data_IF_511552955530
#
_entry.id   IF_511552955530
#
_cell.length_a   1.000
_cell.length_b   1.000
_cell.length_c   1.000
_cell.angle_alpha   90.00
_cell.angle_beta   90.00
_cell.angle_gamma   90.00
#
_symmetry.space_group_name_H-M   'P 1'
#
loop_
_entity.id
_entity.type
_entity.pdbx_description
1 polymer ?
#
# COMPACT_ATOMS: atom_id res chain seq x y z
N UNK A 1 -14.93 -14.71 15.03
CA UNK A 1 -15.81 -14.24 14.32
C UNK A 1 -16.95 -13.56 15.37
N UNK A 2 -17.53 -14.88 16.45
CA UNK A 2 -18.26 -14.85 17.47
C UNK A 2 -17.98 -14.27 18.35
N UNK A 3 -16.35 -13.64 18.47
CA UNK A 3 -16.75 -13.08 20.15
C UNK A 3 -15.76 -11.78 19.61
N UNK A 4 -16.79 -10.49 19.97
CA UNK A 4 -16.32 -9.27 19.84
C UNK A 4 -16.59 -8.87 18.38
N UNK A 5 -17.22 -7.70 18.37
CA UNK A 5 -18.05 -7.30 16.79
C UNK A 5 -16.88 -6.38 16.49
N UNK A 6 -15.75 -7.15 15.81
CA UNK A 6 -15.18 -6.74 14.83
C UNK A 6 -14.91 -7.10 13.32
N UNK A 7 -14.83 -5.87 12.21
CA UNK A 7 -15.18 -6.35 10.80
C UNK A 7 -13.76 -7.23 10.88
N UNK A 8 -13.91 -7.66 10.05
CA UNK A 8 -12.62 -8.21 8.83
C UNK A 8 -12.82 -8.20 7.45
N UNK A 9 -11.57 -8.30 6.85
CA UNK A 9 -11.48 -7.94 5.68
C UNK A 9 -10.91 -9.24 4.70
N UNK A 10 -11.48 -10.05 3.51
CA UNK A 10 -11.33 -11.07 2.76
C UNK A 10 -10.47 -10.54 2.04
N UNK A 11 -9.11 -11.20 1.39
CA UNK A 11 -8.60 -10.79 0.57
C UNK A 11 -7.93 -11.69 -0.58
N UNK A 12 -8.69 -11.83 -2.27
CA UNK A 12 -7.79 -13.02 -3.08
C UNK A 12 -6.00 -12.80 -2.81
N UNK A 13 -5.53 -13.71 -2.78
CA UNK A 13 -3.90 -13.42 -2.60
C UNK A 13 -3.27 -13.31 -3.98
N UNK A 14 -3.70 -13.41 -5.12
CA UNK A 14 -3.53 -13.06 -6.51
C UNK A 14 -4.70 -12.45 -7.68
N UNK A 15 -5.49 -11.65 -7.07
CA UNK A 15 -6.08 -11.00 -7.96
C UNK A 15 -5.46 -9.38 -7.52
N UNK A 16 -5.34 -8.50 -8.67
CA UNK A 16 -5.47 -7.25 -8.81
C UNK A 16 -6.78 -6.13 -8.70
N UNK A 17 -6.42 -4.98 -8.49
CA UNK A 17 -6.89 -3.74 -8.57
C UNK A 17 -7.98 -3.69 -7.57
N UNK A 18 -8.29 -4.48 -6.47
CA UNK A 18 -9.19 -5.06 -5.23
C UNK A 18 -10.33 -5.21 -5.74
N UNK A 19 -10.20 -6.87 -7.02
CA UNK A 19 -10.88 -7.27 -7.83
C UNK A 19 -11.35 -8.79 -6.15
N UNK A 20 -12.72 -8.83 -5.71
CA UNK A 20 -13.17 -9.74 -4.72
C UNK A 20 -12.97 -9.19 -3.13
N UNK A 21 -12.09 -7.89 -3.14
CA UNK A 21 -11.56 -7.77 -1.60
C UNK A 21 -13.19 -7.45 -1.22
N UNK A 22 -13.85 -7.74 -0.29
CA UNK A 22 -14.94 -7.32 0.46
C UNK A 22 -14.54 -7.53 2.50
N UNK A 23 -15.11 -6.36 3.34
CA UNK A 23 -15.36 -6.45 4.32
C UNK A 23 -16.52 -6.69 4.69
N UNK A 24 -16.61 -7.73 5.75
CA UNK A 24 -17.83 -8.28 6.58
C UNK A 24 -17.60 -8.12 7.95
N UNK A 25 -18.33 -8.92 9.03
CA UNK A 25 -18.59 -8.59 10.35
C UNK A 25 -18.93 -9.73 10.96
N UNK A 26 -19.69 -10.66 10.33
CA UNK A 26 -20.59 -12.02 10.45
C UNK A 26 -20.10 -12.84 9.52
N UNK A 27 -20.31 -14.53 10.03
CA UNK A 27 -19.78 -15.84 9.14
C UNK A 27 -20.78 -15.92 8.30
N UNK A 28 -21.65 -15.73 8.65
CA UNK A 28 -22.93 -15.82 7.31
C UNK A 28 -22.61 -14.85 6.07
N UNK A 29 -22.27 -13.59 6.47
CA UNK A 29 -21.69 -12.74 4.93
C UNK A 29 -19.98 -13.47 4.79
N UNK A 30 -19.50 -13.86 5.45
CA UNK A 30 -18.47 -14.66 4.89
C UNK A 30 -18.90 -15.79 3.94
N UNK A 31 -19.82 -16.58 4.26
CA UNK A 31 -20.26 -17.89 3.51
C UNK A 31 -20.83 -17.55 2.42
N UNK A 32 -21.93 -16.43 2.65
CA UNK A 32 -22.46 -15.98 1.37
C UNK A 32 -21.77 -15.28 0.35
N UNK A 33 -20.46 -14.69 0.95
CA UNK A 33 -19.38 -14.20 -0.13
C UNK A 33 -18.18 -15.32 -1.23
N UNK A 34 -18.51 -16.19 -0.43
CA UNK A 34 -17.46 -18.10 -1.04
C UNK A 34 -18.88 -18.13 -1.83
N UNK A 35 -19.92 -18.20 -1.77
CA UNK A 35 -21.08 -19.15 -2.59
C UNK A 35 -21.18 -18.22 -3.86
N UNK A 36 -21.78 -16.64 -3.81
CA UNK A 36 -21.24 -15.91 -4.56
C UNK A 36 -20.42 -16.03 -5.75
N UNK A 37 -18.74 -16.77 -5.27
CA UNK A 37 -17.85 -16.34 -5.88
C UNK A 37 -18.10 -17.91 -6.70
N UNK A 38 -18.92 -18.88 -5.97
CA UNK A 38 -18.84 -20.43 -6.68
C UNK A 38 -20.22 -20.07 -7.73
N UNK A 39 -21.27 -19.66 -7.58
CA UNK A 39 -22.16 -19.23 -8.73
C UNK A 39 -21.74 -18.19 -9.92
N UNK A 40 -20.79 -17.62 -9.91
CA UNK A 40 -20.57 -16.87 -11.13
C UNK A 40 -19.06 -18.07 -11.74
N UNK A 41 -18.98 -18.66 -11.35
CA UNK A 41 -18.70 -20.08 -12.23
C UNK A 41 -18.78 -20.71 -13.67
N UNK A 42 -20.88 -20.45 -13.11
CA UNK A 42 -20.93 -20.92 -14.62
C UNK A 42 -21.58 -19.69 -15.74
N UNK A 43 -21.54 -18.26 -15.53
CA UNK A 43 -22.12 -17.16 -16.60
C UNK A 43 -20.34 -16.27 -17.52
N UNK A 44 -20.40 -16.97 -18.34
CA UNK A 44 -19.45 -16.29 -19.15
C UNK A 44 -17.72 -16.11 -19.39
N UNK A 45 -17.06 -15.74 -20.06
CA UNK A 45 -15.64 -15.67 -20.15
C UNK A 45 -15.00 -14.48 -20.27
N UNK A 46 -15.53 -13.20 -19.34
CA UNK A 46 -15.06 -12.43 -19.86
C UNK A 46 -14.72 -11.29 -18.64
N UNK A 47 -14.90 -11.56 -17.03
CA UNK A 47 -14.45 -11.27 -16.05
C UNK A 47 -13.41 -11.94 -15.59
N UNK A 48 -12.04 -10.90 -14.84
CA UNK A 48 -10.90 -11.69 -14.32
C UNK A 48 -11.51 -13.32 -14.00
N UNK A 49 -10.77 -13.82 -13.71
CA UNK A 49 -11.24 -15.50 -13.70
C UNK A 49 -11.03 -15.75 -12.29
N UNK A 50 -11.43 -14.94 -11.09
CA UNK A 50 -11.30 -15.10 -10.01
C UNK A 50 -11.56 -16.26 -9.27
N UNK A 51 -12.53 -17.09 -10.16
CA UNK A 51 -12.30 -18.91 -9.74
C UNK A 51 -11.25 -20.09 -9.58
N UNK A 52 -10.21 -19.69 -10.24
CA UNK A 52 -9.02 -19.92 -10.27
C UNK A 52 -7.93 -19.53 -9.05
N UNK A 53 -8.30 -18.75 -7.77
CA UNK A 53 -7.69 -18.21 -6.80
C UNK A 53 -8.37 -19.24 -5.95
N UNK A 54 -6.93 -19.78 -5.43
CA UNK A 54 -6.93 -20.73 -3.84
C UNK A 54 -6.63 -20.18 -3.09
N UNK A 55 -6.24 -19.34 -2.89
CA UNK A 55 -5.51 -18.45 -1.51
C UNK A 55 -5.98 -17.36 -1.24
N UNK A 56 -6.64 -17.17 0.07
CA UNK A 56 -7.20 -15.79 0.89
C UNK A 56 -6.64 -15.43 1.88
N UNK A 57 -6.66 -14.01 2.07
CA UNK A 57 -6.07 -13.58 2.99
C UNK A 57 -7.68 -13.17 4.18
N UNK A 58 -7.81 -13.41 5.36
CA UNK A 58 -8.79 -13.01 5.88
C UNK A 58 -7.84 -11.99 7.41
N UNK A 59 -8.45 -10.86 7.01
CA UNK A 59 -7.38 -9.49 7.84
C UNK A 59 -8.60 -8.82 8.89
N UNK A 60 -7.85 -8.47 10.04
CA UNK A 60 -8.74 -8.31 10.61
C UNK A 60 -8.75 -6.39 10.02
N UNK A 61 -9.96 -6.41 9.94
CA UNK A 61 -10.72 -4.82 9.47
C UNK A 61 -10.28 -4.08 10.60
N UNK A 62 -9.42 -2.81 10.24
CA UNK A 62 -8.91 -1.56 10.84
C UNK A 62 -10.26 -0.38 10.74
N UNK A 63 -11.55 -0.41 11.59
CA UNK A 63 -12.55 0.11 11.89
C UNK A 63 -12.94 1.41 12.23
N UNK A 64 -12.35 1.66 12.31
CA UNK A 64 -11.26 3.54 13.20
C UNK A 64 -10.73 4.24 12.66
N UNK A 65 -10.32 4.52 11.32
CA UNK A 65 -9.52 4.74 10.50
C UNK A 65 -9.24 6.32 10.35
N UNK A 66 -8.47 6.81 10.39
CA UNK A 66 -8.21 8.67 10.33
C UNK A 66 -8.78 8.77 9.43
N UNK A 67 -9.54 9.72 9.59
CA UNK A 67 -10.59 10.45 8.30
C UNK A 67 -10.01 11.94 8.18
N UNK A 68 -9.94 12.11 6.76
CA UNK A 68 -9.69 13.48 6.53
C UNK A 68 -10.94 13.96 5.57
N UNK A 69 -11.41 15.00 5.63
CA UNK A 69 -13.10 15.64 4.97
C UNK A 69 -13.49 14.35 4.96
N UNK A 70 -14.12 13.47 6.34
CA UNK A 70 -14.61 12.12 6.84
C UNK A 70 -14.92 10.71 5.84
N UNK A 71 -13.59 11.22 4.92
CA UNK A 71 -13.16 9.51 4.23
C UNK A 71 -12.15 9.60 3.90
N UNK A 72 -12.53 7.57 4.39
CA UNK A 72 -10.61 6.83 4.24
C UNK A 72 -9.63 7.30 3.49
N UNK A 73 -8.68 7.05 4.13
CA UNK A 73 -7.64 7.31 3.07
C UNK A 73 -6.21 6.01 3.86
N UNK A 74 -5.40 5.61 2.24
CA UNK A 74 -4.61 5.37 3.14
C UNK A 74 -2.88 5.95 2.49
N UNK A 75 -2.17 5.82 3.08
CA UNK A 75 -0.84 6.41 2.67
C UNK A 75 0.27 5.84 1.74
N UNK A 76 0.55 5.07 0.31
CA UNK A 76 1.17 5.06 -0.62
C UNK A 76 2.67 5.70 -0.05
N UNK A 77 3.20 4.85 0.15
CA UNK A 77 4.98 4.88 0.59
C UNK A 77 5.77 4.39 0.03
N UNK A 78 6.97 5.48 -0.55
CA UNK A 78 7.97 4.44 -1.76
C UNK A 78 9.51 4.29 -0.97
N UNK A 79 9.90 3.19 -1.19
CA UNK A 79 10.67 2.66 -0.55
C UNK A 79 11.90 1.64 -1.27
N UNK A 80 13.02 2.76 -0.96
CA UNK A 80 14.05 1.86 -1.74
C UNK A 80 14.92 0.94 -0.97
N UNK A 81 15.04 -0.13 -1.57
CA UNK A 81 15.58 -1.31 -0.76
C UNK A 81 17.00 -1.66 -1.64
N UNK A 82 18.17 -0.86 -1.13
CA UNK A 82 19.51 -0.97 -2.00
C UNK A 82 20.50 -2.51 -1.48
N UNK A 83 20.58 -2.99 -2.20
CA UNK A 83 21.59 -4.30 -1.71
C UNK A 83 23.01 -3.68 -1.42
N UNK A 84 23.51 -4.13 -0.09
CA UNK A 84 23.47 -5.39 0.51
C UNK A 84 22.78 -4.64 1.89
N UNK A 85 21.03 -4.37 2.14
CA UNK A 85 20.32 -4.13 2.58
C UNK A 85 20.19 -2.88 3.82
N UNK A 86 20.89 -1.88 2.90
CA UNK A 86 19.91 -0.39 3.03
C UNK A 86 19.10 -0.54 2.78
N UNK A 87 18.09 0.40 3.32
CA UNK A 87 16.38 0.72 3.11
C UNK A 87 16.51 1.79 3.58
N UNK A 88 15.71 2.76 2.65
CA UNK A 88 15.36 3.90 2.13
C UNK A 88 13.91 4.44 2.06
N UNK A 89 13.17 5.18 3.21
CA UNK A 89 12.03 5.53 3.06
C UNK A 89 11.73 6.91 2.58
N UNK A 90 11.25 7.07 1.06
CA UNK A 90 10.68 8.66 0.62
C UNK A 90 10.36 9.17 1.02
N UNK A 91 10.50 10.63 1.37
CA UNK A 91 9.53 11.49 2.34
C UNK A 91 8.78 11.92 1.47
N UNK A 92 8.19 12.02 0.11
CA UNK A 92 6.98 12.38 -0.58
C UNK A 92 6.48 11.02 -0.36
N UNK A 93 5.15 11.19 -0.14
CA UNK A 93 4.02 9.60 -0.02
C UNK A 93 2.56 10.43 -0.13
N UNK A 94 1.83 9.36 -0.93
CA UNK A 94 0.52 9.94 -1.40
C UNK A 94 -0.36 9.49 -0.30
N UNK A 95 -1.85 10.09 -0.34
CA UNK A 95 -2.61 9.59 0.60
C UNK A 95 -3.60 9.70 -0.52
N UNK A 96 -3.97 8.22 -0.81
CA UNK A 96 -5.28 7.78 -1.51
C UNK A 96 -6.29 7.90 -1.04
N UNK A 97 -7.61 8.39 -1.22
CA UNK A 97 -8.99 8.47 -0.57
C UNK A 97 -10.00 7.15 -0.96
N UNK A 98 -10.74 7.32 -0.11
CA UNK A 98 -11.90 6.79 -0.95
C UNK A 98 -12.75 7.27 -1.18
N UNK A 99 -13.85 6.97 -2.02
CA UNK A 99 -14.85 8.23 -2.56
C UNK A 99 -15.80 8.72 -1.88
N UNK A 100 -16.35 7.91 -0.90
CA UNK A 100 -17.49 8.13 -0.39
C UNK A 100 -16.88 8.45 1.16
N UNK A 101 -18.07 9.34 1.91
CA UNK A 101 -17.91 9.79 3.65
C UNK A 101 -17.98 8.03 4.56
N UNK A 102 -16.91 7.77 5.44
CA UNK A 102 -16.79 6.83 6.02
C UNK A 102 -17.92 6.83 6.63
N UNK A 103 -18.48 5.21 6.58
CA UNK A 103 -19.80 4.56 7.57
C UNK A 103 -19.77 3.34 7.71
N UNK A 104 -19.29 2.62 8.97
CA UNK A 104 -19.20 1.48 9.39
C UNK A 104 -20.66 0.42 9.07
N UNK A 105 -21.71 1.43 9.01
CA UNK A 105 -23.29 0.57 8.91
C UNK A 105 -23.40 0.23 7.15
N UNK A 106 -22.82 0.29 6.51
CA UNK A 106 -22.40 0.25 4.79
C UNK A 106 -21.09 -0.72 4.30
N UNK A 107 -21.28 -1.92 5.40
CA UNK A 107 -19.83 -2.67 4.79
C UNK A 107 -19.21 -3.23 3.37
N UNK A 108 -21.04 -3.15 2.68
CA UNK A 108 -20.80 -3.69 1.45
C UNK A 108 -20.30 -2.18 0.07
N UNK A 109 -20.71 -1.10 0.59
CA UNK A 109 -20.22 -0.25 -0.15
C UNK A 109 -18.17 -0.25 -0.52
N UNK A 110 -18.02 -0.72 -0.99
CA UNK A 110 -16.13 -0.69 -1.51
C UNK A 110 -16.30 0.64 -1.90
N UNK A 111 -16.87 1.82 -2.31
CA UNK A 111 -16.47 2.60 -2.83
C UNK A 111 -16.44 3.99 -0.99
N UNK A 112 -16.96 3.15 -0.04
CA UNK A 112 -16.80 3.84 1.35
C UNK A 112 -14.88 3.04 1.77
N UNK A 113 -14.99 1.88 1.77
CA UNK A 113 -14.04 0.91 2.40
C UNK A 113 -13.11 0.64 1.88
N UNK A 114 -12.56 0.94 0.56
CA UNK A 114 -11.85 0.62 -0.49
C UNK A 114 -11.05 2.14 -0.96
N UNK A 115 -10.11 2.12 -1.04
CA UNK A 115 -9.40 3.68 -1.11
C UNK A 115 -8.28 2.96 -2.62
N UNK A 116 -8.20 2.04 -3.33
CA UNK A 116 -7.66 1.72 -4.32
C UNK A 116 -8.20 2.20 -5.52
N UNK A 117 -7.27 3.53 -6.25
CA UNK A 117 -7.97 4.45 -7.52
C UNK A 117 -8.37 3.45 -8.66
N UNK A 118 -8.09 2.20 -8.75
CA UNK A 118 -8.09 1.65 -10.01
C UNK A 118 -9.98 1.26 -9.92
N UNK A 119 -10.56 1.04 -9.21
CA UNK A 119 -12.13 0.97 -8.58
C UNK A 119 -12.49 2.36 -9.08
N UNK A 120 -12.27 3.62 -8.48
CA UNK A 120 -12.56 4.73 -8.35
C UNK A 120 -12.40 5.51 -9.64
N UNK A 121 -11.58 5.51 -10.16
CA UNK A 121 -11.46 5.66 -11.72
C UNK A 121 -12.25 5.74 -12.90
N UNK A 122 -13.11 4.50 -12.28
CA UNK A 122 -14.15 3.98 -13.21
C UNK A 122 -15.62 4.86 -13.22
N UNK A 123 -15.64 5.42 -11.36
CA UNK A 123 -16.93 6.03 -10.92
C UNK A 123 -16.78 7.54 -11.30
N UNK A 124 -18.43 8.13 -12.09
CA UNK A 124 -17.98 9.32 -12.80
C UNK A 124 -17.91 10.54 -11.68
N UNK A 125 -18.15 10.41 -10.21
CA UNK A 125 -17.36 11.03 -9.16
C UNK A 125 -16.32 11.25 -8.76
N UNK A 126 -15.33 10.29 -9.56
CA UNK A 126 -14.28 10.81 -9.24
C UNK A 126 -13.55 12.19 -9.68
N UNK A 127 -13.14 12.79 -8.71
CA UNK A 127 -12.16 13.73 -9.12
C UNK A 127 -10.37 13.65 -7.91
N UNK A 128 -9.57 13.48 -9.27
CA UNK A 128 -8.44 13.35 -8.81
C UNK A 128 -7.84 14.23 -7.58
N UNK A 129 -8.11 15.06 -8.02
CA UNK A 129 -7.19 16.26 -6.76
C UNK A 129 -7.70 16.48 -5.81
N UNK A 130 -9.04 15.79 -5.57
CA UNK A 130 -9.81 15.23 -3.96
C UNK A 130 -9.60 13.63 -3.70
N UNK A 131 -8.77 13.08 -4.37
CA UNK A 131 -9.17 11.64 -4.41
C UNK A 131 -7.52 11.11 -4.05
N UNK A 132 -6.80 11.98 -4.61
CA UNK A 132 -4.67 11.78 -4.58
C UNK A 132 -4.73 13.07 -4.23
N UNK A 133 -3.57 12.63 -2.93
CA UNK A 133 -2.98 14.44 -2.40
C UNK A 133 -1.76 13.88 -1.64
N UNK A 134 -0.31 14.77 -1.61
CA UNK A 134 0.51 14.75 -0.90
C UNK A 134 0.23 14.38 0.47
N UNK A 135 0.49 13.55 1.13
CA UNK A 135 0.69 13.19 2.62
C UNK A 135 0.66 14.45 3.83
N UNK A 136 1.68 15.32 3.12
CA UNK A 136 2.41 16.31 3.86
C UNK A 136 1.56 17.51 4.05
N UNK A 137 0.83 17.48 2.87
CA UNK A 137 0.04 18.84 2.46
C UNK A 137 -1.22 18.39 3.27
N UNK A 138 -1.39 17.35 4.03
CA UNK A 138 -2.91 17.18 4.56
C UNK A 138 -3.08 18.05 5.55
N UNK A 139 -3.41 19.15 6.15
CA UNK A 139 -3.51 20.00 7.34
C UNK A 139 -4.59 19.45 8.04
N UNK A 140 -5.35 18.81 7.82
CA UNK A 140 -6.33 17.61 9.32
C UNK A 140 -5.36 16.86 9.83
N UNK A 141 -4.45 16.26 9.47
CA UNK A 141 -3.54 15.25 9.86
C UNK A 141 -2.51 15.90 10.92
N UNK A 142 -2.71 15.39 12.35
CA UNK A 142 -1.87 15.90 13.23
C UNK A 142 -0.83 14.74 13.63
N UNK A 143 0.48 15.66 14.22
CA UNK A 143 1.40 14.92 13.97
C UNK A 143 2.38 14.11 13.47
N UNK A 144 2.23 14.62 11.98
CA UNK A 144 2.70 13.36 10.77
C UNK A 144 4.61 13.21 10.64
N UNK A 145 5.15 13.54 11.66
CA UNK A 145 6.09 13.52 12.08
C UNK A 145 6.29 12.42 13.22
N UNK A 146 5.27 12.01 13.67
CA UNK A 146 5.01 10.96 14.59
C UNK A 146 4.79 9.48 13.96
N UNK A 147 3.91 9.78 12.92
CA UNK A 147 3.41 9.19 11.54
C UNK A 147 4.51 7.97 11.22
N UNK A 148 5.40 9.21 10.19
CA UNK A 148 6.51 8.74 9.47
C UNK A 148 7.61 8.62 10.07
N UNK A 149 7.75 8.41 11.97
CA UNK A 149 8.79 8.15 12.66
C UNK A 149 8.16 5.97 12.57
N UNK A 150 6.80 6.15 13.03
CA UNK A 150 6.23 4.70 13.32
C UNK A 150 6.04 3.93 11.93
N UNK A 151 6.52 4.91 11.01
CA UNK A 151 6.84 3.95 9.20
C UNK A 151 7.99 3.47 9.70
N UNK A 152 8.90 4.44 10.04
CA UNK A 152 10.49 4.28 9.62
C UNK A 152 10.96 2.63 10.76
N UNK A 153 10.17 2.47 11.96
CA UNK A 153 10.24 1.90 12.96
C UNK A 153 9.69 0.29 12.61
N UNK A 154 8.16 0.59 11.68
CA UNK A 154 7.83 -0.93 11.06
C UNK A 154 8.24 -0.90 9.87
N UNK A 155 8.92 -0.58 9.18
CA UNK A 155 9.87 -0.51 8.15
C UNK A 155 11.02 -1.73 8.73
N UNK A 156 11.93 -0.68 9.78
CA UNK A 156 13.29 -1.60 9.74
C UNK A 156 13.02 -2.56 10.72
N UNK A 157 11.42 -3.06 11.45
CA UNK A 157 11.20 -4.59 11.82
C UNK A 157 10.78 -5.37 11.02
N UNK A 158 10.01 -4.86 9.77
CA UNK A 158 9.98 -6.31 8.64
C UNK A 158 11.35 -6.39 7.88
N UNK A 159 12.36 -5.20 7.66
CA UNK A 159 13.56 -5.52 6.83
C UNK A 159 14.66 -6.35 7.55
N UNK A 160 14.54 -6.15 8.63
CA UNK A 160 15.46 -7.35 9.62
C UNK A 160 14.87 -8.68 9.76
N UNK A 161 13.30 -8.55 10.16
CA UNK A 161 12.71 -10.00 10.41
C UNK A 161 12.87 -10.72 8.52
N UNK A 162 12.46 -9.97 7.17
CA UNK A 162 12.63 -11.11 6.10
C UNK A 162 14.47 -11.26 6.50
N UNK A 163 15.72 -10.04 6.44
CA UNK A 163 17.16 -10.31 6.56
C UNK A 163 17.75 -11.27 7.48
N UNK A 164 16.52 -11.60 8.21
CA UNK A 164 17.48 -12.56 9.16
C UNK A 164 16.45 -14.06 8.70
N UNK A 165 15.49 -14.48 7.52
CA UNK A 165 15.40 -15.44 6.90
C UNK A 165 15.59 -15.64 5.93
N UNK A 166 17.14 -15.94 4.99
CA UNK A 166 17.56 -15.84 4.10
C UNK A 166 17.15 -17.04 2.89
N UNK A 167 16.47 -17.83 3.22
CA UNK A 167 15.61 -18.74 2.80
C UNK A 167 14.38 -18.53 1.56
N UNK A 168 13.89 -17.39 2.39
CA UNK A 168 12.50 -17.07 1.65
C UNK A 168 13.12 -15.03 1.18
N UNK A 169 14.04 -14.39 1.64
CA UNK A 169 14.59 -12.94 1.44
C UNK A 169 16.00 -13.38 0.83
N UNK A 170 16.06 -12.90 -0.29
CA UNK A 170 18.07 -12.94 -1.02
C UNK A 170 17.90 -11.49 -1.44
N UNK A 171 18.38 -10.65 -0.56
CA UNK A 171 19.47 -9.92 -1.39
C UNK A 171 20.76 -9.78 -2.50
N UNK A 172 20.53 -9.87 -3.80
CA UNK A 172 21.34 -9.96 -4.57
C UNK A 172 21.99 -8.66 -4.86
N UNK A 173 23.30 -9.38 -4.78
CA UNK A 173 24.03 -8.20 -4.71
C UNK A 173 24.48 -6.96 -6.30
N UNK A 174 24.63 -6.02 -6.13
CA UNK A 174 24.34 -4.96 -7.58
C UNK A 174 22.83 -4.95 -7.99
N UNK A 175 21.91 -5.34 -7.10
CA UNK A 175 20.19 -5.19 -7.37
C UNK A 175 19.93 -4.11 -6.19
N UNK A 176 19.33 -3.35 -6.53
CA UNK A 176 18.22 -2.34 -5.65
C UNK A 176 16.50 -2.92 -6.43
N UNK A 177 15.17 -2.77 -5.60
CA UNK A 177 13.80 -2.85 -5.53
C UNK A 177 13.82 -0.98 -5.01
N UNK A 178 12.73 -0.79 -6.35
CA UNK A 178 11.09 -0.16 -4.73
C UNK A 178 10.23 -0.62 -5.13
N UNK A 179 9.75 -0.27 -3.78
CA UNK A 179 8.26 -0.95 -3.17
C UNK A 179 7.46 0.74 -3.03
N UNK A 180 6.15 -0.27 -3.35
CA UNK A 180 5.23 0.85 -3.23
C UNK A 180 4.56 0.30 -1.65
N UNK A 181 4.35 0.83 -0.46
CA UNK A 181 4.05 0.37 0.64
C UNK A 181 2.95 1.12 1.29
N UNK A 182 2.00 0.49 1.49
CA UNK A 182 0.30 1.11 1.60
C UNK A 182 0.90 0.69 3.67
N UNK A 183 0.24 1.94 3.58
CA UNK A 183 -0.25 2.12 5.46
C UNK A 183 -1.80 2.58 5.65
N UNK A 184 -1.89 2.20 6.59
CA UNK A 184 -3.46 2.86 7.18
C UNK A 184 -2.66 3.44 8.41
N UNK A 185 -3.63 4.82 9.19
CA UNK A 185 -3.14 5.46 9.90
C UNK A 185 -4.59 5.27 10.89
N UNK A 186 -4.79 4.61 11.91
CA UNK A 186 -6.10 4.87 12.75
C UNK A 186 -6.33 6.22 13.62
N UNK A 187 -7.64 6.42 14.07
CA UNK A 187 -8.05 7.49 14.68
C UNK A 187 -7.09 8.28 15.76
N UNK A 188 -6.15 7.25 16.38
CA UNK A 188 -5.48 7.25 17.89
C UNK A 188 -4.15 7.98 16.77
N UNK A 189 -3.97 7.55 15.88
CA UNK A 189 -2.43 8.14 15.17
C UNK A 189 -1.54 6.66 15.48
N UNK A 190 -2.37 5.56 15.22
CA UNK A 190 -1.09 4.56 15.13
C UNK A 190 -1.29 3.84 13.42
N UNK A 191 0.33 3.31 13.21
CA UNK A 191 0.22 3.23 11.76
C UNK A 191 0.54 1.65 11.87
N UNK A 192 -0.31 0.92 10.30
CA UNK A 192 -0.62 -0.26 10.49
C UNK A 192 -0.25 -0.53 9.08
N UNK A 193 0.79 -1.51 8.67
CA UNK A 193 1.01 -1.88 7.54
C UNK A 193 0.60 -2.60 6.88
N UNK A 194 -0.22 -2.34 5.42
CA UNK A 194 -1.16 -3.35 4.83
C UNK A 194 -0.22 -4.38 3.75
N UNK A 195 0.22 -3.56 3.03
CA UNK A 195 0.73 -4.73 1.59
C UNK A 195 2.17 -3.55 1.19
N UNK A 196 2.88 -4.40 0.82
CA UNK A 196 4.07 -4.10 -0.09
C UNK A 196 3.93 -4.57 -1.33
N UNK A 197 4.12 -3.68 -2.20
CA UNK A 197 3.61 -3.68 -4.09
C UNK A 197 4.84 -3.68 -4.47
N UNK A 198 5.71 -4.68 -5.06
CA UNK A 198 6.25 -4.79 -6.20
C UNK A 198 6.45 -3.09 -6.90
N UNK A 199 7.07 -2.23 -7.56
CA UNK A 199 6.45 -0.87 -7.63
C UNK A 199 7.39 -1.25 -9.62
N UNK A 200 5.65 -1.26 -10.35
CA UNK A 200 6.26 -1.49 -11.93
C UNK A 200 5.48 0.35 -12.06
N UNK A 201 6.27 1.16 -12.37
CA UNK A 201 6.43 2.53 -12.76
C UNK A 201 4.69 2.51 -13.70
N UNK A 202 3.76 2.03 -13.80
CA UNK A 202 3.09 2.09 -14.19
C UNK A 202 1.89 1.50 -13.77
N UNK A 203 2.12 1.34 -12.17
CA UNK A 203 1.04 1.51 -11.18
C UNK A 203 1.34 2.32 -10.04
N UNK A 204 2.22 3.37 -10.90
CA UNK A 204 2.17 4.55 -10.17
C UNK A 204 1.48 5.90 -10.65
N UNK A 205 0.99 5.51 -12.32
CA UNK A 205 0.51 6.27 -12.80
C UNK A 205 -1.17 5.70 -12.98
N UNK A 206 -2.49 6.63 -12.50
CA UNK A 206 -3.43 5.73 -12.90
C UNK A 206 -4.10 6.66 -14.46
N UNK A 207 -3.35 5.36 -15.15
CA UNK A 207 -3.77 6.05 -16.86
C UNK A 207 -4.42 6.73 -17.06
N UNK A 208 -3.34 7.72 -17.18
CA UNK A 208 -3.33 9.49 -17.89
C UNK A 208 -3.72 10.12 -17.14
N UNK A 209 -3.83 9.60 -16.05
CA UNK A 209 -4.15 11.08 -15.10
C UNK A 209 -3.12 11.24 -13.48
N UNK A 210 -2.71 12.31 -13.15
CA UNK A 210 -1.61 12.57 -12.12
C UNK A 210 -0.56 13.37 -12.66
N UNK A 211 -0.62 14.11 -13.53
CA UNK A 211 0.14 15.84 -13.87
C UNK A 211 1.24 16.31 -13.02
N UNK A 212 0.02 16.48 -12.41
CA UNK A 212 0.34 17.48 -11.06
C UNK A 212 1.34 16.67 -10.05
N UNK A 213 1.40 15.23 -9.97
CA UNK A 213 1.85 14.26 -8.91
C UNK A 213 3.36 13.87 -9.72
N UNK A 214 3.39 14.10 -11.14
CA UNK A 214 4.23 13.48 -11.79
C UNK A 214 5.67 13.57 -11.21
N UNK A 215 5.91 15.00 -10.75
CA UNK A 215 7.37 15.58 -10.27
C UNK A 215 7.75 14.50 -9.21
N UNK A 216 7.11 14.17 -8.51
CA UNK A 216 7.61 13.40 -6.88
C UNK A 216 7.92 12.23 -7.85
N UNK A 217 7.54 11.83 -8.61
CA UNK A 217 8.00 10.16 -9.14
C UNK A 217 9.01 10.41 -10.06
N UNK A 218 9.14 11.40 -10.78
CA UNK A 218 10.31 12.18 -11.56
C UNK A 218 11.56 12.13 -10.54
N UNK A 219 11.55 13.01 -9.55
CA UNK A 219 11.99 13.17 -8.34
C UNK A 219 12.55 11.79 -7.61
N UNK A 220 11.41 11.04 -7.62
CA UNK A 220 12.00 9.43 -6.46
C UNK A 220 12.78 8.72 -7.58
N UNK A 221 12.63 8.67 -9.01
CA UNK A 221 13.59 8.02 -9.82
C UNK A 221 15.09 8.64 -9.97
N UNK A 222 15.17 10.15 -10.08
CA UNK A 222 16.19 10.92 -9.31
C UNK A 222 16.99 10.50 -8.70
N UNK A 223 16.70 10.34 -7.26
CA UNK A 223 17.19 9.96 -6.12
C UNK A 223 17.19 8.49 -6.06
N UNK A 224 16.49 7.93 -6.79
CA UNK A 224 16.90 6.51 -6.77
C UNK A 224 18.26 6.61 -7.30
N UNK A 225 18.61 6.73 -8.64
CA UNK A 225 19.63 6.64 -9.31
C UNK A 225 20.80 7.15 -8.73
N UNK A 226 20.73 8.30 -8.22
CA UNK A 226 22.01 8.78 -7.41
C UNK A 226 22.21 8.27 -6.30
N UNK A 227 21.54 7.45 -5.17
CA UNK A 227 21.76 6.73 -4.02
C UNK A 227 22.00 5.44 -4.79
N UNK A 228 21.14 4.29 -5.49
CA UNK A 228 21.59 3.14 -6.18
C UNK A 228 22.41 2.97 -6.77
N UNK A 229 22.24 3.53 -7.81
CA UNK A 229 22.95 3.60 -9.46
C UNK A 229 24.37 4.24 -9.39
N UNK A 230 24.47 5.50 -9.57
CA UNK A 230 25.93 6.27 -9.35
C UNK A 230 26.81 6.20 -8.14
N UNK A 231 26.59 5.45 -7.32
CA UNK A 231 27.80 5.06 -6.32
C UNK A 231 28.77 3.59 -7.24
N UNK A 232 28.16 3.06 -8.35
CA UNK A 232 28.64 1.58 -9.12
C UNK A 232 29.98 2.21 -10.38
N UNK A 233 29.59 3.90 -10.46
CA UNK A 233 30.46 4.22 -11.37
C UNK A 233 31.31 5.15 -11.03
N UNK A 234 30.79 6.21 -9.94
CA UNK A 234 31.93 7.19 -9.39
C UNK A 234 32.47 6.68 -8.14
N UNK A 235 32.05 5.70 -7.44
CA UNK A 235 32.74 5.66 -6.30
C UNK A 235 32.53 6.28 -5.21
N UNK A 236 31.30 7.34 -5.06
CA UNK A 236 31.12 8.54 -4.39
C UNK A 236 29.99 7.66 -3.79
N UNK A 237 29.36 8.24 -2.66
CA UNK A 237 28.20 7.70 -1.87
C UNK A 237 27.08 9.64 -1.80
N UNK A 238 26.44 9.17 -2.48
CA UNK A 238 25.41 10.58 -2.38
C UNK A 238 24.53 10.04 -0.88
N UNK A 239 24.24 11.47 -0.14
CA UNK A 239 22.85 11.32 0.56
C UNK A 239 21.69 12.14 -0.41
N UNK A 240 20.51 11.64 -0.12
CA UNK A 240 19.65 12.59 -0.78
C UNK A 240 18.43 13.03 0.56
N UNK A 241 17.79 14.42 0.95
CA UNK A 241 16.96 14.75 1.91
C UNK A 241 16.13 14.19 2.07
N UNK A 242 15.04 13.61 0.59
CA UNK A 242 14.31 13.10 0.56
C UNK A 242 14.10 11.12 1.07
N UNK A 243 14.99 10.74 0.31
CA UNK A 243 15.69 9.28 0.94
C UNK A 243 16.13 8.85 2.42
N UNK A 244 15.13 8.76 2.97
CA UNK A 244 15.54 8.43 4.63
C UNK A 244 15.54 7.40 4.83
N UNK A 245 17.04 7.15 5.26
CA UNK A 245 17.54 5.76 5.70
C UNK A 245 16.35 5.13 6.87
N UNK A 246 16.27 4.26 6.71
CA UNK A 246 15.26 3.62 7.56
C UNK A 246 16.08 2.30 8.20
N UNK A 247 17.01 1.55 7.44
CA UNK A 247 16.80 0.25 7.67
C UNK A 247 18.32 -0.11 7.37
N UNK A 248 19.88 -0.69 8.01
CA UNK A 248 20.89 -1.28 6.75
C UNK A 248 21.47 -2.55 8.02
N UNK A 249 21.64 -3.52 7.60
CA UNK A 249 22.53 -4.62 7.88
C UNK A 249 23.45 -5.07 6.74
N UNK A 250 24.61 -5.86 7.44
CA UNK A 250 25.60 -6.11 6.20
C UNK A 250 25.13 -8.00 6.07
N UNK A 251 24.69 -7.91 5.17
CA UNK A 251 24.84 -9.20 4.66
C UNK A 251 26.08 -9.85 4.17
N UNK A 252 26.35 -11.26 4.37
CA UNK A 252 27.86 -11.53 3.98
C UNK A 252 27.11 -11.92 2.61
N UNK A 253 27.94 -11.76 1.75
CA UNK A 253 28.17 -12.23 0.33
C UNK A 253 28.07 -13.72 -0.24
N UNK A 254 26.88 -14.64 -0.13
CA UNK A 254 27.32 -16.17 -0.49
C UNK A 254 28.18 -16.29 -1.98
#
# INVERSE_FOLDING_TARGET
>A
LEEGGHAFIIKPSLANKAAGIKVFNTLEQLRNMFEEIEEDYDEDDDKEDISQIREWVIQRYIDKPLLVNKRKFHVRAYVLAKSNIEVYLYRDMLALFALKEYDLSQLEDNLIHLTNTCIQTEEKEFIEDESVKLFWELEEVKDKEKIFKQMKDILADIFDACTSEMTTFQAIPNAFELFGIDFLIDQDYNVYFLEANAVSPISLYPHGYGHRLQHIIQELFDATTRVAIEPYFTNEEYQDEKLVKVYKKELLSL
#
